data_IF_386981821917
#
_entry.id   IF_386981821917
#
_cell.length_a   1.000
_cell.length_b   1.000
_cell.length_c   1.000
_cell.angle_alpha   90.00
_cell.angle_beta   90.00
_cell.angle_gamma   90.00
#
_symmetry.space_group_name_H-M   'P 1'
#
loop_
_entity.id
_entity.type
_entity.pdbx_description
1 polymer ?
#
# COMPACT_ATOMS: atom_id res chain seq x y z
N UNK A 1 7.60 -2.23 13.57
CA UNK A 1 9.09 -2.52 14.27
C UNK A 1 9.23 -2.88 15.83
N UNK A 2 10.06 -3.86 15.79
CA UNK A 2 10.50 -4.27 17.35
C UNK A 2 11.48 -2.97 17.79
N UNK A 3 12.13 -2.24 16.90
CA UNK A 3 13.25 -1.29 17.44
C UNK A 3 13.44 -0.50 15.99
N UNK A 4 12.71 0.60 16.23
CA UNK A 4 12.89 1.35 14.77
C UNK A 4 14.23 2.21 14.05
N UNK A 5 15.19 1.79 15.38
CA UNK A 5 16.36 2.41 14.96
C UNK A 5 17.80 1.13 15.13
N UNK A 6 17.67 -0.22 14.75
CA UNK A 6 18.64 -1.01 14.31
C UNK A 6 18.34 -2.03 13.25
N UNK A 7 19.53 -2.82 12.69
CA UNK A 7 19.15 -3.49 11.57
C UNK A 7 18.39 -5.04 12.14
N UNK A 8 17.63 -4.81 12.96
CA UNK A 8 16.81 -5.90 14.16
C UNK A 8 15.81 -5.21 13.88
N UNK A 9 15.35 -4.41 13.45
CA UNK A 9 13.81 -3.94 13.44
C UNK A 9 12.66 -4.17 12.82
N UNK A 10 12.65 -5.54 11.75
CA UNK A 10 12.35 -6.41 11.43
C UNK A 10 12.40 -7.73 11.58
N UNK A 11 13.46 -8.33 12.74
CA UNK A 11 13.52 -9.30 12.94
C UNK A 11 12.24 -10.37 12.99
N UNK A 12 11.28 -9.89 14.01
CA UNK A 12 10.21 -10.55 14.45
C UNK A 12 9.04 -10.47 13.39
N UNK A 13 8.76 -9.52 12.30
CA UNK A 13 8.03 -9.90 11.45
C UNK A 13 8.82 -10.67 10.25
N UNK A 14 10.17 -10.56 9.55
CA UNK A 14 10.38 -11.36 9.17
C UNK A 14 10.85 -13.24 9.27
N UNK A 15 10.59 -13.44 10.86
CA UNK A 15 10.69 -14.77 11.53
C UNK A 15 9.07 -15.25 11.19
N UNK A 16 8.04 -14.83 11.06
CA UNK A 16 6.87 -15.27 10.83
C UNK A 16 6.30 -14.85 9.60
N UNK A 17 6.90 -13.72 8.84
CA UNK A 17 5.89 -13.31 7.84
C UNK A 17 6.71 -13.69 6.23
N UNK A 18 8.50 -13.72 6.68
CA UNK A 18 9.19 -13.56 5.24
C UNK A 18 9.23 -12.39 5.01
N UNK A 19 10.03 -12.15 4.20
CA UNK A 19 10.48 -10.73 3.72
C UNK A 19 9.30 -9.52 3.86
N UNK A 20 10.49 -8.39 3.60
CA UNK A 20 9.37 -6.83 3.98
C UNK A 20 8.88 -6.79 2.38
N UNK A 21 8.94 -7.26 1.31
CA UNK A 21 8.83 -6.63 0.29
C UNK A 21 8.42 -8.51 -0.56
N UNK A 22 7.58 -8.65 -1.25
CA UNK A 22 7.07 -10.05 -2.29
C UNK A 22 6.17 -9.85 -3.16
N UNK A 23 5.73 -10.64 -3.83
CA UNK A 23 4.54 -10.91 -5.07
C UNK A 23 3.92 -12.30 -5.02
N UNK A 24 2.85 -12.41 -5.09
CA UNK A 24 1.97 -13.75 -5.30
C UNK A 24 1.20 -13.70 -6.33
N UNK A 25 0.44 -14.46 -6.73
CA UNK A 25 -0.40 -14.50 -7.83
C UNK A 25 -1.55 -15.14 -6.74
N UNK A 26 -3.17 -14.74 -6.89
CA UNK A 26 -3.93 -14.75 -6.57
C UNK A 26 -5.31 -15.23 -7.66
N UNK A 27 -5.23 -15.73 -8.61
CA UNK A 27 -6.22 -16.07 -9.80
C UNK A 27 -5.54 -15.09 -10.73
N UNK A 28 -6.67 -14.60 -11.53
CA UNK A 28 -6.05 -13.53 -12.51
C UNK A 28 -5.42 -12.29 -12.03
N UNK A 29 -4.93 -11.98 -10.90
CA UNK A 29 -4.41 -10.73 -9.96
C UNK A 29 -3.14 -11.29 -9.47
N UNK A 30 -1.98 -9.91 -9.57
CA UNK A 30 -0.95 -10.49 -9.39
C UNK A 30 -0.62 -9.12 -8.32
N UNK A 31 -0.17 -9.47 -7.35
CA UNK A 31 0.32 -9.06 -6.01
C UNK A 31 1.46 -8.76 -6.28
N UNK A 32 1.74 -7.18 -5.92
CA UNK A 32 3.19 -6.83 -4.88
C UNK A 32 2.95 -6.47 -3.61
N UNK A 33 3.69 -6.57 -2.83
CA UNK A 33 3.87 -5.83 -1.25
C UNK A 33 5.32 -5.20 -1.60
N UNK A 34 5.28 -4.02 -1.01
CA UNK A 34 6.10 -2.99 -0.68
C UNK A 34 6.58 -2.55 0.84
N UNK A 35 7.44 -2.68 1.12
CA UNK A 35 7.81 -1.59 2.07
C UNK A 35 8.31 -0.31 1.98
N UNK A 36 7.33 0.49 1.92
CA UNK A 36 7.14 2.01 1.76
C UNK A 36 7.75 2.90 2.86
N UNK A 37 8.08 2.53 4.19
CA UNK A 37 8.43 3.04 5.10
C UNK A 37 10.09 2.92 5.08
N UNK A 38 10.33 4.49 4.77
CA UNK A 38 11.79 5.09 5.22
C UNK A 38 12.32 4.88 6.70
N UNK A 39 12.56 4.32 7.24
CA UNK A 39 12.96 5.50 8.46
C UNK A 39 15.10 5.83 8.35
N UNK A 40 14.83 6.85 9.21
CA UNK A 40 15.70 7.88 9.39
C UNK A 40 16.20 7.97 11.21
N UNK A 41 16.01 7.04 11.58
CA UNK A 41 16.50 7.41 13.41
C UNK A 41 15.20 7.70 14.38
N UNK A 42 14.46 8.78 13.96
CA UNK A 42 13.48 9.65 14.74
C UNK A 42 12.30 9.97 13.92
N UNK A 43 12.59 9.78 12.72
CA UNK A 43 11.68 10.76 11.47
C UNK A 43 11.40 9.25 10.01
N UNK A 44 10.29 9.02 9.43
CA UNK A 44 10.02 8.34 8.58
C UNK A 44 9.88 9.31 7.10
N UNK A 45 9.98 8.52 6.67
CA UNK A 45 9.26 9.15 4.76
C UNK A 45 8.68 7.88 4.10
N UNK A 46 7.60 8.22 3.04
CA UNK A 46 7.44 7.57 2.33
C UNK A 46 8.65 7.23 1.11
N UNK A 47 9.33 6.13 1.13
CA UNK A 47 10.34 5.76 -0.16
C UNK A 47 10.73 4.45 -0.45
N UNK A 48 10.94 4.00 -1.48
CA UNK A 48 11.24 3.15 -1.94
C UNK A 48 12.88 2.77 -2.29
N UNK A 49 13.81 1.60 -1.44
CA UNK A 49 14.64 1.58 -1.85
C UNK A 49 14.89 1.06 -3.13
N UNK A 50 16.25 0.93 -4.02
CA UNK A 50 16.46 0.97 -5.36
C UNK A 50 16.56 -0.67 -5.27
N UNK A 51 16.52 -1.38 -4.18
CA UNK A 51 16.08 -3.33 -4.51
C UNK A 51 14.91 -3.54 -4.79
N UNK A 52 14.01 -3.14 -3.74
CA UNK A 52 12.37 -3.02 -4.27
C UNK A 52 11.71 -2.58 -6.13
N UNK A 53 12.76 -1.30 -6.33
CA UNK A 53 12.68 -1.35 -7.84
C UNK A 53 13.00 -1.86 -8.41
N UNK A 54 14.31 -2.67 -8.28
CA UNK A 54 14.93 -3.82 -8.70
C UNK A 54 14.04 -4.91 -9.31
N UNK A 55 12.83 -5.47 -7.57
CA UNK A 55 12.36 -6.46 -7.68
C UNK A 55 11.18 -6.28 -8.31
N UNK A 56 10.53 -4.84 -8.08
CA UNK A 56 9.33 -4.77 -9.38
C UNK A 56 9.55 -4.69 -10.99
N UNK A 57 10.77 -4.49 -11.27
CA UNK A 57 11.13 -4.35 -12.82
C UNK A 57 10.76 -6.09 -13.01
N UNK A 58 11.89 -7.14 -12.62
CA UNK A 58 12.45 -7.93 -12.71
C UNK A 58 11.20 -9.19 -12.55
N UNK A 59 10.25 -8.81 -11.31
CA UNK A 59 8.97 -9.40 -11.07
C UNK A 59 7.94 -9.26 -12.43
N UNK A 60 7.55 -7.98 -12.70
CA UNK A 60 6.89 -7.69 -13.74
C UNK A 60 7.14 -8.32 -15.18
N UNK A 61 8.45 -8.64 -15.54
CA UNK A 61 9.26 -9.08 -16.79
C UNK A 61 8.60 -10.33 -16.34
N UNK A 62 7.97 -11.14 -15.85
CA UNK A 62 7.76 -12.47 -15.52
C UNK A 62 6.46 -12.78 -15.51
N UNK A 63 5.62 -11.61 -15.25
CA UNK A 63 4.29 -11.20 -15.25
C UNK A 63 3.16 -11.18 -16.54
N UNK A 64 2.09 -11.82 -17.32
CA UNK A 64 1.44 -11.34 -18.05
C UNK A 64 0.68 -10.69 -18.10
N UNK A 65 0.68 -9.57 -19.32
CA UNK A 65 0.33 -8.05 -19.59
C UNK A 65 -1.27 -7.75 -19.13
N UNK A 66 -1.77 -9.10 -19.69
CA UNK A 66 -3.52 -9.14 -19.21
C UNK A 66 -3.96 -9.29 -17.55
N UNK A 67 -2.59 -9.76 -16.68
CA UNK A 67 -2.98 -9.50 -15.53
C UNK A 67 -2.89 -7.94 -14.60
N UNK A 68 -4.12 -8.20 -13.51
CA UNK A 68 -4.30 -7.08 -13.09
C UNK A 68 -2.88 -6.74 -12.03
N UNK A 69 -2.42 -5.59 -11.66
CA UNK A 69 -1.00 -5.54 -11.04
C UNK A 69 -1.75 -4.81 -9.56
N UNK A 70 -1.87 -5.12 -8.63
CA UNK A 70 -2.25 -5.18 -7.12
C UNK A 70 -0.82 -4.34 -6.70
N UNK A 71 -0.43 -3.49 -6.24
CA UNK A 71 0.38 -2.63 -5.36
C UNK A 71 0.07 -2.15 -4.14
N UNK A 72 0.46 -3.58 -3.05
CA UNK A 72 0.18 -3.00 -1.37
C UNK A 72 1.18 -2.41 -1.01
N UNK A 73 0.82 -1.43 -0.11
CA UNK A 73 1.53 -0.64 0.90
C UNK A 73 1.42 0.45 2.25
N UNK A 74 2.36 0.50 2.77
CA UNK A 74 1.78 1.33 4.23
C UNK A 74 1.23 2.96 3.55
N UNK A 75 2.21 3.52 3.23
CA UNK A 75 2.29 4.74 3.06
C UNK A 75 1.47 5.16 1.34
N UNK A 76 0.32 5.99 1.43
CA UNK A 76 -0.06 6.44 0.43
C UNK A 76 0.71 6.69 -1.38
N UNK A 77 0.94 5.98 -2.20
CA UNK A 77 1.71 6.18 -3.50
C UNK A 77 1.77 7.37 -4.03
N UNK A 78 0.70 8.37 -3.48
CA UNK A 78 1.03 9.99 -3.97
C UNK A 78 1.90 10.21 -2.88
N UNK A 79 2.18 10.02 -1.98
CA UNK A 79 2.94 10.26 -0.62
C UNK A 79 4.50 9.71 -1.15
N UNK A 80 4.44 8.83 -1.34
CA UNK A 80 6.01 8.23 -1.92
C UNK A 80 6.96 9.27 -2.72
N UNK A 81 8.06 9.12 -1.87
CA UNK A 81 8.86 10.67 -2.27
C UNK A 81 9.35 10.26 -3.82
N UNK A 82 9.71 8.93 -4.08
CA UNK A 82 10.22 8.53 -5.43
C UNK A 82 9.25 7.73 -6.46
N UNK A 83 7.76 7.79 -6.28
CA UNK A 83 6.44 7.37 -6.84
C UNK A 83 6.82 7.25 -8.63
N UNK A 84 7.60 8.34 -9.09
CA UNK A 84 8.01 8.58 -10.20
C UNK A 84 8.57 7.15 -10.56
N UNK A 85 9.84 6.54 -10.23
CA UNK A 85 10.65 5.63 -10.69
C UNK A 85 9.29 4.49 -10.56
N UNK A 86 8.50 4.23 -9.56
CA UNK A 86 7.91 3.07 -9.56
C UNK A 86 6.83 3.52 -10.54
N UNK A 87 5.93 4.61 -11.03
CA UNK A 87 5.54 4.70 -12.37
C UNK A 87 5.60 3.87 -13.30
N UNK A 88 7.01 4.86 -13.73
CA UNK A 88 8.04 3.57 -14.76
C UNK A 88 7.91 2.50 -15.47
N UNK A 89 7.96 1.51 -14.21
CA UNK A 89 7.62 0.48 -14.21
C UNK A 89 6.15 0.02 -14.24
N UNK A 90 5.41 0.25 -13.71
CA UNK A 90 3.72 -0.39 -14.26
C UNK A 90 3.09 0.49 -14.67
N UNK A 91 3.40 1.57 -15.69
CA UNK A 91 2.18 2.69 -16.11
C UNK A 91 2.14 1.95 -18.02
N UNK A 92 3.08 1.18 -18.05
CA UNK A 92 2.71 0.72 -19.31
C UNK A 92 1.65 -0.98 -19.41
N UNK A 93 1.37 -1.07 -18.05
CA UNK A 93 0.18 -2.20 -17.55
C UNK A 93 -1.01 -1.34 -17.97
N UNK A 94 -2.17 -2.33 -18.57
CA UNK A 94 -2.98 -2.18 -18.93
C UNK A 94 -3.48 -1.96 -17.83
N UNK A 95 -3.80 -2.79 -17.02
CA UNK A 95 -4.30 -3.00 -15.51
C UNK A 95 -3.68 -3.17 -14.40
N UNK A 96 -3.83 -1.63 -13.33
CA UNK A 96 -3.09 -1.42 -12.85
C UNK A 96 -3.99 -0.52 -11.21
N UNK A 97 -3.65 -1.16 -9.86
CA UNK A 97 -4.12 -0.53 -8.89
C UNK A 97 -3.31 -0.81 -7.71
N UNK A 98 -3.58 0.06 -6.66
CA UNK A 98 -2.87 0.32 -5.53
C UNK A 98 -3.62 0.30 -4.30
N UNK A 99 -3.33 -0.47 -2.78
CA UNK A 99 -3.88 -0.24 -1.84
C UNK A 99 -3.18 0.61 -0.63
N UNK A 100 -3.21 1.13 0.01
CA UNK A 100 -2.65 1.94 1.43
C UNK A 100 -3.36 1.98 2.38
N UNK A 101 -2.54 2.64 3.61
CA UNK A 101 -3.30 2.76 4.75
C UNK A 101 -2.67 4.29 5.33
N UNK A 102 -2.17 4.20 6.23
CA UNK A 102 -1.49 5.21 7.10
C UNK A 102 -2.03 6.45 7.34
N UNK A 103 -3.24 7.05 6.71
CA UNK A 103 -3.49 8.64 7.19
C UNK A 103 -4.61 8.12 7.85
N UNK A 104 -5.47 7.07 8.08
CA UNK A 104 -6.38 7.40 9.00
C UNK A 104 -7.93 7.56 8.18
N UNK A 105 -7.68 7.88 6.59
CA UNK A 105 -9.03 8.52 6.03
C UNK A 105 -9.46 7.44 5.08
N UNK A 106 -10.80 7.51 4.45
CA UNK A 106 -11.06 6.44 3.51
C UNK A 106 -10.71 7.60 2.00
N UNK A 107 -10.20 7.04 0.75
CA UNK A 107 -10.53 7.58 -0.29
C UNK A 107 -9.88 6.50 -1.51
N UNK A 108 -10.64 6.81 -2.66
CA UNK A 108 -10.35 6.41 -4.07
C UNK A 108 -9.73 7.61 -4.52
N UNK A 109 -8.64 7.73 -5.15
CA UNK A 109 -7.83 8.45 -5.73
C UNK A 109 -7.65 7.73 -7.32
N UNK A 110 -7.96 8.99 -7.80
CA UNK A 110 -7.63 8.19 -9.66
C UNK A 110 -5.89 8.97 -9.95
N UNK A 111 -4.76 8.69 -10.20
CA UNK A 111 -3.77 9.09 -10.05
C UNK A 111 -3.85 9.48 -11.70
N UNK A 112 -3.58 10.39 -12.15
CA UNK A 112 -3.80 10.78 -13.69
C UNK A 112 -2.49 11.84 -13.99
N UNK A 113 -2.39 12.18 -15.01
CA UNK A 113 -1.25 12.91 -15.49
C UNK A 113 -1.05 14.25 -14.94
N UNK A 114 -1.86 14.78 -14.01
CA UNK A 114 -1.22 16.12 -12.99
C UNK A 114 -0.10 15.61 -11.49
N UNK A 115 -0.83 14.21 -11.58
CA UNK A 115 -0.03 13.77 -10.36
C UNK A 115 1.69 12.57 -11.08
N UNK A 116 1.26 13.00 -12.70
CA UNK A 116 3.14 12.59 -12.95
C UNK A 116 2.93 11.64 -14.04
N UNK A 117 1.58 10.49 -13.58
CA UNK A 117 0.95 9.40 -14.49
C UNK A 117 1.23 9.50 -16.13
N UNK A 118 2.14 8.60 -16.27
CA UNK A 118 1.64 8.77 -18.30
C UNK A 118 1.35 7.34 -18.62
N UNK A 119 0.56 6.14 -18.00
CA UNK A 119 -0.55 5.09 -18.50
C UNK A 119 -1.42 5.73 -19.16
N UNK A 120 -2.15 5.30 -19.98
CA UNK A 120 -3.25 5.22 -20.57
C UNK A 120 -4.65 5.72 -19.89
N UNK A 121 -4.69 5.06 -19.00
CA UNK A 121 -6.16 5.40 -17.86
C UNK A 121 -4.90 5.47 -16.66
N UNK A 122 -5.90 6.14 -16.01
CA UNK A 122 -6.01 6.70 -14.87
C UNK A 122 -5.65 5.50 -13.60
N UNK A 123 -4.26 5.57 -12.78
CA UNK A 123 -4.25 4.42 -11.31
C UNK A 123 -4.81 4.69 -10.71
N UNK A 124 -5.91 3.65 -10.17
CA UNK A 124 -6.84 3.38 -9.23
C UNK A 124 -6.00 3.45 -7.85
N UNK A 125 -5.65 4.47 -6.80
CA UNK A 125 -5.35 4.14 -5.59
C UNK A 125 -6.30 4.19 -4.82
N UNK A 126 -6.26 3.42 -3.54
CA UNK A 126 -7.57 3.30 -2.29
C UNK A 126 -6.54 3.45 -1.18
N UNK A 127 -7.17 4.23 -0.10
CA UNK A 127 -6.24 4.46 0.66
C UNK A 127 -7.66 4.00 1.75
N UNK A 128 -7.24 2.58 2.25
CA UNK A 128 -8.18 2.23 2.95
C UNK A 128 -8.85 2.63 4.00
N UNK A 129 -9.80 1.88 5.13
CA UNK A 129 -9.93 2.28 6.03
C UNK A 129 -9.38 1.45 6.90
N UNK A 130 -9.43 1.90 8.63
CA UNK A 130 -8.48 1.40 9.39
C UNK A 130 -9.33 0.85 10.54
N UNK A 131 -9.05 -0.35 11.39
CA UNK A 131 -9.74 -1.11 12.45
C UNK A 131 -9.16 -0.07 13.61
N UNK A 132 -8.75 0.50 13.85
CA UNK A 132 -8.35 1.03 14.82
C UNK A 132 -8.99 2.09 14.97
N UNK A 133 -9.54 3.11 13.81
CA UNK A 133 -9.87 4.77 13.78
C UNK A 133 -8.63 5.89 13.84
N UNK A 134 -8.48 6.41 14.85
CA UNK A 134 -7.97 7.06 15.50
C UNK A 134 -6.93 7.14 16.68
N UNK A 135 -6.69 5.70 16.53
CA UNK A 135 -5.81 5.10 17.17
C UNK A 135 -6.57 5.09 18.76
N UNK A 136 -7.97 4.43 18.96
CA UNK A 136 -8.56 4.52 19.91
C UNK A 136 -8.53 5.05 21.38
N UNK A 137 -8.65 6.77 20.94
CA UNK A 137 -8.72 8.10 21.57
C UNK A 137 -9.97 8.41 21.96
N UNK A 138 -11.19 7.86 22.11
CA UNK A 138 -12.25 8.05 22.30
C UNK A 138 -12.93 7.52 23.61
N UNK A 139 -13.87 8.08 24.12
CA UNK A 139 -14.80 7.69 25.37
C UNK A 139 -14.48 6.30 25.57
N UNK A 140 -14.92 5.42 26.44
CA UNK A 140 -15.38 4.01 26.57
C UNK A 140 -16.13 4.18 26.83
N UNK A 141 -16.89 3.20 25.75
CA UNK A 141 -18.38 2.54 25.59
C UNK A 141 -18.43 1.43 27.07
N UNK A 142 -19.48 0.78 27.12
CA UNK A 142 -20.15 -0.27 28.69
C UNK A 142 -18.90 -1.18 28.74
N UNK A 143 -17.74 -1.83 27.62
CA UNK A 143 -17.14 -2.49 27.99
C UNK A 143 -15.63 -1.97 28.04
N UNK A 144 -15.69 -0.76 28.32
CA UNK A 144 -14.52 -0.38 28.22
C UNK A 144 -13.49 -0.21 27.41
N UNK A 145 -13.77 -0.23 26.16
CA UNK A 145 -13.25 -0.03 24.69
C UNK A 145 -13.43 1.36 24.28
N UNK A 146 -12.20 1.99 23.68
CA UNK A 146 -12.25 3.13 23.33
C UNK A 146 -13.62 3.66 22.24
N UNK A 147 -13.69 4.43 22.03
CA UNK A 147 -14.29 4.87 20.59
C UNK A 147 -13.65 5.56 19.45
N UNK A 148 -13.43 4.97 18.41
CA UNK A 148 -12.77 5.37 17.18
C UNK A 148 -13.29 5.49 16.47
N UNK A 149 -12.97 6.66 15.64
CA UNK A 149 -13.44 6.85 14.05
C UNK A 149 -12.27 7.12 13.56
N UNK A 150 -12.22 6.95 12.05
CA UNK A 150 -11.71 7.76 11.09
C UNK A 150 -11.12 9.05 11.13
N UNK A 151 -9.98 9.82 10.98
CA UNK A 151 -9.95 11.17 10.61
C UNK A 151 -10.79 11.59 9.85
N UNK A 152 -11.44 11.55 8.89
CA UNK A 152 -12.34 11.94 7.94
C UNK A 152 -13.91 11.79 8.82
N UNK A 153 -13.61 10.98 10.00
CA UNK A 153 -15.46 11.01 10.66
C UNK A 153 -16.24 9.30 9.84
N UNK A 154 -15.70 8.76 9.41
CA UNK A 154 -15.90 7.61 8.70
C UNK A 154 -15.94 6.80 9.63
N UNK A 155 -16.96 5.53 9.98
CA UNK A 155 -16.11 4.63 10.96
C UNK A 155 -14.97 3.54 10.54
N UNK A 156 -14.39 3.36 11.83
CA UNK A 156 -13.73 2.02 11.52
C UNK A 156 -13.82 1.11 11.39
N UNK A 157 -13.05 0.40 10.82
CA UNK A 157 -13.64 -0.88 10.05
C UNK A 157 -12.43 -1.86 8.77
N UNK A 158 -12.95 -2.26 7.43
CA UNK A 158 -12.51 -3.15 7.38
C UNK A 158 -12.94 -2.66 5.80
N UNK A 159 -12.15 -3.26 4.40
CA UNK A 159 -13.12 -3.18 2.92
C UNK A 159 -12.90 -4.47 2.26
N UNK A 160 -13.97 -5.35 1.56
CA UNK A 160 -13.80 -5.79 0.79
C UNK A 160 -13.76 -5.58 -0.68
N UNK A 161 -12.32 -6.07 -1.25
CA UNK A 161 -12.35 -5.98 -2.46
C UNK A 161 -12.81 -7.04 -3.38
N UNK A 162 -13.35 -7.21 -4.41
CA UNK A 162 -13.76 -8.51 -5.20
C UNK A 162 -13.30 -8.63 -6.55
N UNK A 163 -12.05 -8.84 -6.85
CA UNK A 163 -11.93 -9.07 -8.08
C UNK A 163 -12.32 -10.20 -9.19
N UNK A 164 -12.63 -9.61 -10.49
CA UNK A 164 -13.38 -10.47 -11.72
C UNK A 164 -12.36 -10.12 -12.72
N UNK A 165 -11.29 -10.83 -12.91
CA UNK A 165 -10.56 -10.97 -13.71
C UNK A 165 -9.60 -9.56 -14.02
N UNK A 166 -9.68 -8.41 -14.41
CA UNK A 166 -9.05 -7.22 -14.49
C UNK A 166 -10.22 -6.15 -13.82
N UNK A 167 -10.91 -6.33 -13.54
CA UNK A 167 -12.41 -5.32 -12.47
C UNK A 167 -11.74 -5.58 -11.16
N UNK A 168 -12.02 -4.30 -10.47
CA UNK A 168 -12.14 -4.73 -8.65
C UNK A 168 -13.63 -3.89 -8.40
N UNK A 169 -13.93 -4.36 -7.37
CA UNK A 169 -15.58 -3.47 -7.00
C UNK A 169 -14.97 -3.15 -5.50
#
# INVERSE_FOLDING_TARGET
>A
FDSPDDAGSNATFHRFFGPNYYSFDHGPVHFIVLDDVEWSGRNYKGGLNQDQLTFVKNDLALVPEEKLIVLMMHIPLTNVGNRQELYRLIEKRRYTMSISGHTHWHAHKLIDEKDGWKGKEPHHHIINVCVSGTWWKGNKDEVAIPHATMRDGAPNGYSIITFDGAKHT
#
